data_IF_330457444677
#
_entry.id   IF_330457444677
#
_cell.length_a   1.000
_cell.length_b   1.000
_cell.length_c   1.000
_cell.angle_alpha   90.00
_cell.angle_beta   90.00
_cell.angle_gamma   90.00
#
_symmetry.space_group_name_H-M   'P 1'
#
loop_
_entity.id
_entity.type
_entity.pdbx_description
1 polymer ?
#
# COMPACT_ATOMS: atom_id res chain seq x y z
N UNK A 1 25.77 -13.74 16.14
CA UNK A 1 25.33 -13.05 14.66
C UNK A 1 24.33 -14.08 14.47
N UNK A 2 23.53 -13.45 13.64
CA UNK A 2 22.29 -14.08 12.72
C UNK A 2 23.09 -14.47 11.79
N UNK A 3 22.67 -15.47 10.90
CA UNK A 3 22.90 -16.13 9.94
C UNK A 3 22.70 -15.55 8.53
N UNK A 4 24.10 -14.88 7.74
CA UNK A 4 23.88 -14.11 6.55
C UNK A 4 22.21 -14.82 5.45
N UNK A 5 22.14 -13.66 4.90
CA UNK A 5 20.90 -14.32 4.13
C UNK A 5 21.24 -13.73 2.67
N UNK A 6 20.83 -14.24 1.35
CA UNK A 6 20.54 -13.37 0.32
C UNK A 6 19.30 -13.18 0.01
N UNK A 7 18.97 -11.81 -0.09
CA UNK A 7 18.10 -11.62 -0.42
C UNK A 7 17.91 -9.98 -1.38
N UNK A 8 16.40 -10.66 -2.33
CA UNK A 8 15.63 -9.75 -3.06
C UNK A 8 15.38 -8.98 -2.37
N UNK A 9 15.25 -7.47 -3.04
CA UNK A 9 14.51 -6.52 -2.44
C UNK A 9 13.32 -6.09 -3.70
N UNK A 10 12.44 -6.48 -4.04
CA UNK A 10 11.87 -6.24 -4.97
C UNK A 10 11.20 -4.63 -4.59
N UNK A 11 11.10 -4.03 -5.50
CA UNK A 11 10.91 -2.80 -5.75
C UNK A 11 10.07 -2.07 -7.07
N UNK A 12 9.87 -1.02 -7.30
CA UNK A 12 9.05 -0.68 -8.82
C UNK A 12 7.93 -1.06 -9.30
N UNK A 13 7.32 -1.97 -10.11
CA UNK A 13 6.36 -2.31 -10.72
C UNK A 13 5.79 -1.31 -11.46
N UNK A 14 4.59 -1.29 -11.67
CA UNK A 14 3.58 -0.64 -12.60
C UNK A 14 2.51 0.07 -12.02
N UNK A 15 2.57 0.35 -10.76
CA UNK A 15 1.45 1.21 -9.85
C UNK A 15 1.53 2.55 -9.44
N UNK A 16 0.93 3.51 -9.47
CA UNK A 16 0.63 5.07 -9.53
C UNK A 16 2.20 5.40 -8.32
N UNK A 17 2.68 4.37 -7.60
CA UNK A 17 3.45 4.20 -6.72
C UNK A 17 4.44 3.96 -6.58
N UNK A 18 5.26 3.57 -7.77
CA UNK A 18 6.24 3.18 -8.68
C UNK A 18 7.41 4.08 -7.99
N UNK A 19 7.41 5.29 -7.65
CA UNK A 19 9.01 6.13 -7.38
C UNK A 19 8.78 6.10 -6.00
N UNK A 20 7.76 5.62 -5.01
CA UNK A 20 7.58 5.62 -3.64
C UNK A 20 8.38 3.95 -3.65
N UNK A 21 8.22 3.25 -4.11
CA UNK A 21 8.39 1.84 -4.04
C UNK A 21 10.11 1.40 -4.51
N UNK A 22 10.47 2.13 -5.51
CA UNK A 22 12.18 2.67 -5.73
C UNK A 22 12.77 3.02 -4.91
N UNK A 23 12.31 4.08 -3.45
CA UNK A 23 13.08 4.57 -2.84
C UNK A 23 12.87 3.50 -1.60
N UNK A 24 12.08 2.68 -0.54
CA UNK A 24 11.32 2.38 -0.09
C UNK A 24 12.63 0.92 -0.55
N UNK A 25 12.58 0.44 -1.67
CA UNK A 25 13.49 -1.08 -1.83
C UNK A 25 15.29 -0.11 -1.99
N UNK A 26 15.56 1.03 -2.35
CA UNK A 26 16.64 1.46 -1.85
C UNK A 26 17.16 1.28 -0.44
N UNK A 27 16.25 1.90 0.36
CA UNK A 27 16.59 2.26 2.03
C UNK A 27 16.91 0.93 2.41
N UNK A 28 15.85 -0.20 1.89
CA UNK A 28 15.81 -1.27 2.71
C UNK A 28 16.99 -2.28 2.61
N UNK A 29 17.11 -2.10 0.72
CA UNK A 29 18.64 -2.75 0.38
C UNK A 29 19.80 -2.32 1.36
N UNK A 30 19.99 -1.16 1.16
CA UNK A 30 20.65 -0.18 1.97
C UNK A 30 20.98 -0.71 3.77
N UNK A 31 19.97 -0.91 4.01
CA UNK A 31 19.67 -1.69 5.32
C UNK A 31 20.41 -2.62 5.80
N UNK A 32 19.44 -3.35 5.02
CA UNK A 32 19.73 -5.21 5.06
C UNK A 32 21.55 -4.68 4.47
N UNK A 33 22.41 -4.69 3.94
CA UNK A 33 23.49 -4.58 3.37
C UNK A 33 24.47 -4.03 4.81
N UNK A 34 23.83 -3.23 5.60
CA UNK A 34 24.45 -2.76 6.88
C UNK A 34 24.50 -3.62 7.87
N UNK A 35 23.47 -4.21 7.79
CA UNK A 35 23.06 -5.67 8.59
C UNK A 35 24.06 -7.11 8.15
N UNK A 36 24.90 -6.75 7.23
CA UNK A 36 25.44 -8.20 7.06
C UNK A 36 24.79 -9.00 5.92
N UNK A 37 23.60 -8.80 5.24
CA UNK A 37 22.97 -9.39 4.29
C UNK A 37 23.93 -9.23 3.02
N UNK A 38 23.62 -9.95 2.15
CA UNK A 38 23.92 -10.28 1.02
C UNK A 38 22.30 -9.65 -0.01
N UNK A 39 22.36 -8.16 0.19
CA UNK A 39 21.16 -8.09 -0.40
C UNK A 39 21.06 -6.65 -2.06
N UNK A 40 19.99 -7.26 -2.74
CA UNK A 40 20.25 -6.15 -4.19
C UNK A 40 18.67 -6.30 -4.38
N UNK A 41 18.93 -4.73 -4.92
CA UNK A 41 17.18 -4.58 -5.48
C UNK A 41 16.56 -4.72 -6.74
N UNK A 42 15.34 -5.28 -7.17
CA UNK A 42 15.45 -5.68 -8.85
C UNK A 42 13.68 -4.95 -8.37
N UNK A 43 13.85 -4.48 -9.65
CA UNK A 43 12.78 -4.09 -10.65
C UNK A 43 11.68 -4.77 -11.00
N UNK A 44 10.85 -5.31 -10.29
CA UNK A 44 9.68 -6.73 -10.37
C UNK A 44 9.66 -6.77 -11.88
N UNK A 45 9.15 -5.25 -12.89
CA UNK A 45 8.25 -5.53 -13.74
C UNK A 45 9.06 -5.31 -14.91
N UNK A 46 10.65 -4.75 -14.49
CA UNK A 46 11.49 -4.62 -15.59
C UNK A 46 12.79 -6.06 -15.62
N UNK A 47 13.53 -6.44 -14.37
CA UNK A 47 14.14 -7.31 -14.62
C UNK A 47 15.46 -6.88 -14.12
N UNK A 48 16.07 -7.82 -14.46
CA UNK A 48 17.47 -7.83 -15.19
C UNK A 48 18.06 -8.68 -16.14
N UNK A 49 19.13 -8.29 -16.69
CA UNK A 49 19.75 -9.20 -17.65
C UNK A 49 20.43 -10.57 -17.50
N UNK A 50 20.58 -11.56 -18.62
CA UNK A 50 21.22 -12.86 -17.99
C UNK A 50 22.70 -12.68 -17.64
N UNK A 51 23.32 -11.75 -18.22
CA UNK A 51 24.36 -11.22 -17.83
C UNK A 51 25.22 -10.60 -15.91
N UNK A 52 23.67 -10.35 -15.47
CA UNK A 52 24.04 -9.91 -14.44
C UNK A 52 23.02 -10.51 -13.15
N UNK A 53 22.44 -11.94 -14.10
CA UNK A 53 22.09 -12.77 -13.12
C UNK A 53 23.13 -13.91 -11.79
N UNK A 54 24.23 -14.14 -12.50
CA UNK A 54 25.45 -14.76 -11.90
C UNK A 54 26.14 -13.75 -10.88
N UNK A 55 26.03 -12.60 -10.56
CA UNK A 55 26.46 -11.88 -10.05
C UNK A 55 25.69 -10.94 -9.35
N UNK A 56 24.41 -11.26 -9.28
CA UNK A 56 23.39 -10.59 -8.54
C UNK A 56 22.96 -10.20 -7.21
N UNK A 57 23.90 -11.42 -6.32
CA UNK A 57 24.38 -11.28 -4.98
C UNK A 57 25.58 -11.27 -4.58
N UNK A 58 26.74 -11.35 -5.50
CA UNK A 58 27.79 -11.05 -4.88
C UNK A 58 28.39 -9.84 -5.19
N UNK A 59 27.90 -9.00 -6.34
CA UNK A 59 27.89 -7.79 -6.63
C UNK A 59 27.54 -6.40 -5.71
N UNK A 60 27.66 -5.78 -5.63
CA UNK A 60 26.91 -4.42 -4.84
C UNK A 60 27.16 -3.71 -5.35
N UNK A 61 25.89 -3.44 -6.37
CA UNK A 61 25.07 -2.22 -6.91
C UNK A 61 25.37 -0.78 -6.35
N UNK A 62 25.95 0.18 -6.58
CA UNK A 62 25.14 1.73 -6.31
C UNK A 62 23.87 1.58 -6.38
N UNK A 63 23.03 1.18 -4.77
CA UNK A 63 21.64 1.03 -5.25
C UNK A 63 21.27 2.64 -5.61
N UNK A 64 22.48 3.74 -5.17
CA UNK A 64 21.64 5.20 -5.58
C UNK A 64 21.06 5.36 -7.19
N UNK A 65 22.67 5.17 -7.63
CA UNK A 65 22.76 5.11 -9.50
C UNK A 65 21.45 4.19 -9.75
N UNK A 66 21.40 3.17 -9.49
CA UNK A 66 20.27 1.88 -9.71
C UNK A 66 18.95 3.03 -9.83
N UNK A 67 18.58 2.84 -8.40
CA UNK A 67 17.21 3.81 -8.33
C UNK A 67 16.77 4.77 -8.85
N UNK A 68 18.20 5.77 -9.64
CA UNK A 68 18.05 6.94 -10.00
C UNK A 68 18.11 6.17 -11.45
N UNK A 69 18.42 5.31 -11.69
CA UNK A 69 18.76 4.94 -13.18
C UNK A 69 17.00 4.10 -14.07
N UNK A 70 16.64 3.67 -12.81
CA UNK A 70 14.91 2.66 -12.72
C UNK A 70 14.34 3.97 -12.65
N UNK A 71 14.47 5.03 -11.92
CA UNK A 71 13.36 6.34 -11.55
C UNK A 71 12.87 7.04 -13.19
N UNK A 72 14.42 7.25 -14.05
CA UNK A 72 13.92 7.59 -15.37
C UNK A 72 13.41 6.71 -16.62
N UNK A 73 12.91 5.52 -16.10
CA UNK A 73 12.39 4.47 -16.99
C UNK A 73 10.79 4.50 -16.63
N UNK A 74 10.10 5.51 -15.53
CA UNK A 74 8.95 5.82 -15.03
C UNK A 74 8.14 5.73 -16.22
N UNK A 75 8.67 7.07 -17.06
CA UNK A 75 7.36 7.26 -17.77
C UNK A 75 7.61 6.40 -19.48
N UNK A 76 8.33 5.44 -19.57
CA UNK A 76 8.25 4.41 -20.37
C UNK A 76 7.23 3.28 -20.14
N UNK A 77 6.77 3.37 -18.62
CA UNK A 77 6.17 2.26 -17.90
C UNK A 77 4.81 2.00 -18.75
N UNK A 78 3.81 2.94 -18.62
CA UNK A 78 2.21 2.71 -19.45
C UNK A 78 2.28 2.07 -20.64
N UNK A 79 3.43 2.78 -21.74
CA UNK A 79 4.08 1.87 -22.88
C UNK A 79 4.04 0.48 -22.92
N UNK A 80 4.85 -0.13 -22.30
CA UNK A 80 5.49 -1.40 -22.02
C UNK A 80 4.43 -2.15 -21.57
N UNK A 81 3.69 -1.85 -20.50
CA UNK A 81 2.42 -1.89 -20.06
C UNK A 81 1.50 -2.62 -21.01
N UNK A 82 1.24 -1.69 -21.82
CA UNK A 82 0.27 -2.18 -23.16
C UNK A 82 0.74 -3.02 -24.02
N UNK A 83 1.84 -2.70 -24.27
CA UNK A 83 3.18 -3.58 -25.25
C UNK A 83 2.75 -5.27 -24.57
N UNK A 84 3.38 -5.11 -23.54
CA UNK A 84 3.34 -6.57 -23.03
C UNK A 84 2.02 -7.37 -22.73
N UNK A 85 0.85 -6.35 -22.31
CA UNK A 85 -0.60 -6.98 -21.94
C UNK A 85 -1.46 -7.44 -24.17
N UNK A 86 -0.98 -6.50 -24.82
CA UNK A 86 -1.24 -7.23 -26.08
C UNK A 86 -0.51 -8.48 -26.58
N UNK A 87 0.45 -8.46 -26.46
CA UNK A 87 1.20 -9.74 -26.64
C UNK A 87 1.49 -11.02 -25.52
N UNK A 88 0.29 -10.52 -24.58
CA UNK A 88 0.45 -11.62 -23.88
C UNK A 88 1.49 -12.25 -22.94
N UNK A 89 2.28 -11.16 -22.73
CA UNK A 89 3.70 -11.40 -21.84
C UNK A 89 3.49 -11.97 -20.69
N UNK A 90 4.49 -12.13 -20.05
CA UNK A 90 4.14 -12.20 -17.83
C UNK A 90 4.57 -10.40 -17.90
N UNK A 91 3.79 -10.28 -16.35
CA UNK A 91 3.98 -9.44 -15.65
C UNK A 91 5.26 -9.51 -15.05
N UNK A 92 5.96 -10.11 -15.00
CA UNK A 92 7.65 -10.49 -14.04
C UNK A 92 8.43 -10.06 -15.54
N UNK A 93 9.06 -9.30 -15.29
CA UNK A 93 10.35 -9.07 -15.88
C UNK A 93 11.43 -10.13 -16.25
N UNK A 94 12.48 -9.88 -17.27
CA UNK A 94 13.42 -11.12 -17.05
C UNK A 94 13.97 -11.33 -16.27
N UNK A 95 14.56 -12.32 -15.70
CA UNK A 95 15.18 -12.93 -14.64
C UNK A 95 14.30 -13.28 -13.05
N UNK A 96 13.41 -12.31 -12.80
CA UNK A 96 13.00 -11.78 -11.43
C UNK A 96 12.24 -12.95 -10.83
N UNK A 97 11.77 -14.19 -11.45
CA UNK A 97 11.14 -15.01 -10.57
C UNK A 97 12.00 -16.22 -10.68
N UNK A 98 12.96 -16.41 -11.43
CA UNK A 98 14.61 -17.08 -10.96
C UNK A 98 15.74 -16.40 -9.95
N UNK A 99 15.89 -14.96 -9.78
CA UNK A 99 16.30 -14.48 -8.89
C UNK A 99 15.46 -14.68 -7.53
N UNK A 100 14.00 -14.60 -7.45
CA UNK A 100 13.31 -14.73 -6.24
C UNK A 100 13.62 -16.11 -5.88
N UNK A 101 13.79 -17.12 -6.75
CA UNK A 101 13.74 -18.84 -6.22
C UNK A 101 15.06 -19.17 -5.65
N UNK A 102 16.13 -18.49 -6.27
CA UNK A 102 17.68 -18.75 -5.75
C UNK A 102 17.88 -17.53 -4.21
N UNK A 103 17.13 -17.00 -4.17
CA UNK A 103 16.65 -16.44 -2.40
C UNK A 103 16.29 -17.09 -1.39
N UNK A 104 17.34 -16.36 0.04
CA UNK A 104 16.84 -17.06 1.10
C UNK A 104 15.45 -16.17 1.03
N UNK A 105 15.22 -15.23 1.05
CA UNK A 105 13.95 -14.15 1.32
C UNK A 105 13.32 -13.08 0.12
N UNK A 106 12.42 -12.92 -0.11
CA UNK A 106 12.57 -11.83 -1.00
C UNK A 106 11.69 -10.69 0.04
N UNK A 107 12.29 -9.58 -0.29
CA UNK A 107 11.21 -8.00 0.70
C UNK A 107 10.71 -7.58 -0.09
N UNK A 108 9.24 -7.29 -0.06
CA UNK A 108 7.96 -6.82 -0.18
C UNK A 108 8.27 -5.30 -0.32
N UNK A 109 9.29 -4.66 -0.78
CA UNK A 109 9.25 -2.97 -1.24
C UNK A 109 8.22 -2.27 -2.63
N UNK A 110 7.19 -2.96 -2.61
CA UNK A 110 6.39 -2.56 -3.72
C UNK A 110 5.37 -2.18 -2.53
N UNK A 111 5.04 -1.23 -3.74
CA UNK A 111 3.26 -0.18 -2.82
C UNK A 111 2.35 -0.84 -4.45
N UNK A 112 0.86 -0.30 -3.93
CA UNK A 112 0.07 0.09 -4.49
C UNK A 112 -0.31 -1.33 -5.60
N UNK A 113 -0.98 -1.35 -6.81
CA UNK A 113 -1.32 -2.64 -7.35
C UNK A 113 -0.02 -3.83 -7.84
N UNK A 114 -0.32 -4.55 -8.01
CA UNK A 114 0.48 -5.71 -7.42
C UNK A 114 1.73 -6.31 -6.95
N UNK A 115 1.69 -5.00 -5.82
CA UNK A 115 2.65 -5.02 -4.58
C UNK A 115 1.54 -5.88 -3.76
N UNK A 116 0.60 -4.85 -3.30
CA UNK A 116 -0.63 -5.27 -2.11
C UNK A 116 -2.03 -5.61 -2.21
N UNK A 117 -1.96 -6.11 -3.64
CA UNK A 117 -3.74 -7.01 -3.69
C UNK A 117 -3.75 -8.30 -3.96
N UNK A 118 -1.93 -9.14 -3.17
CA UNK A 118 -2.17 -10.33 -3.54
C UNK A 118 -1.75 -11.38 -4.86
N UNK A 119 -1.38 -10.78 -5.80
CA UNK A 119 -0.94 -11.07 -7.04
C UNK A 119 0.15 -11.93 -7.07
N UNK A 120 1.44 -10.81 -6.55
CA UNK A 120 2.48 -11.47 -6.48
C UNK A 120 2.51 -12.55 -5.22
N UNK A 121 2.01 -12.22 -4.21
CA UNK A 121 1.48 -13.21 -3.20
C UNK A 121 1.53 -14.26 -3.68
N UNK A 122 -0.12 -14.97 -4.31
CA UNK A 122 -0.14 -15.48 -4.93
C UNK A 122 0.29 -16.85 -5.75
N UNK A 123 1.29 -15.74 -6.43
CA UNK A 123 2.64 -16.07 -7.77
C UNK A 123 3.56 -16.89 -6.81
N UNK A 124 3.99 -16.71 -5.67
CA UNK A 124 5.34 -16.78 -4.81
C UNK A 124 4.28 -18.16 -4.32
N UNK A 125 3.49 -18.53 -3.28
CA UNK A 125 3.40 -19.21 -2.72
C UNK A 125 3.13 -20.54 -4.14
N UNK A 126 2.83 -20.54 -4.79
CA UNK A 126 2.61 -21.55 -5.84
C UNK A 126 4.19 -21.77 -6.47
N UNK A 127 5.02 -20.64 -6.37
CA UNK A 127 6.76 -21.27 -6.87
C UNK A 127 7.32 -21.55 -5.15
N UNK A 128 6.65 -21.54 -4.10
CA UNK A 128 7.25 -21.65 -2.96
C UNK A 128 8.73 -21.02 -2.54
N UNK A 129 8.49 -19.87 -3.05
CA UNK A 129 8.96 -18.16 -2.96
C UNK A 129 8.59 -17.76 -1.63
N UNK A 130 9.68 -17.43 -0.32
CA UNK A 130 9.38 -17.09 0.42
C UNK A 130 9.49 -15.62 0.55
N UNK A 131 8.85 -14.68 1.33
CA UNK A 131 8.43 -12.94 0.97
C UNK A 131 8.05 -12.65 2.13
N UNK A 132 8.22 -11.37 2.10
CA UNK A 132 7.93 -10.33 3.33
C UNK A 132 6.29 -10.21 3.72
N UNK A 133 5.83 -9.54 4.55
CA UNK A 133 4.32 -9.24 4.68
C UNK A 133 3.48 -10.74 4.47
N UNK A 134 2.29 -10.37 4.39
CA UNK A 134 1.05 -11.05 4.71
C UNK A 134 0.75 -11.35 3.39
N UNK A 135 -0.13 -12.77 3.76
CA UNK A 135 -0.54 -13.69 2.04
C UNK A 135 -1.14 -13.37 1.38
N UNK A 136 -1.56 -14.04 0.17
CA UNK A 136 -2.23 -12.94 -1.15
C UNK A 136 -4.07 -12.64 -0.75
N UNK A 137 -4.71 -13.15 0.25
CA UNK A 137 -5.80 -13.45 0.44
C UNK A 137 -6.09 -12.41 1.18
N UNK A 138 -5.25 -11.87 2.57
CA UNK A 138 -5.56 -11.04 3.41
C UNK A 138 -5.15 -9.61 2.37
N UNK A 139 -3.85 -9.69 1.99
CA UNK A 139 -3.35 -8.17 0.67
C UNK A 139 -4.78 -7.93 -0.32
N UNK A 140 -5.74 -9.23 -0.58
CA UNK A 140 -6.76 -8.94 -1.85
C UNK A 140 -7.99 -7.95 -0.86
N UNK A 141 -7.88 -8.67 0.22
CA UNK A 141 -8.94 -7.97 0.67
C UNK A 141 -8.72 -6.47 1.63
N UNK A 142 -7.70 -6.18 1.97
CA UNK A 142 -7.01 -5.40 2.23
C UNK A 142 -7.12 -4.60 1.30
N UNK A 143 -6.12 -4.33 0.33
CA UNK A 143 -6.69 -3.51 -1.00
C UNK A 143 -7.75 -2.97 -1.74
N UNK A 144 -8.75 -3.82 -1.27
CA UNK A 144 -10.37 -3.50 -2.25
C UNK A 144 -10.74 -2.62 -0.40
N UNK A 145 -11.05 -1.47 -0.69
CA UNK A 145 -12.23 -1.01 0.48
C UNK A 145 -13.30 -1.74 0.62
N UNK A 146 -14.51 -1.93 -0.69
CA UNK A 146 -15.28 -2.46 -0.56
C UNK A 146 -15.05 -3.67 0.12
N UNK A 147 -14.48 -4.74 -0.31
CA UNK A 147 -14.13 -5.86 0.04
C UNK A 147 -13.94 -6.29 1.89
N UNK A 148 -13.22 -4.90 2.10
CA UNK A 148 -12.63 -4.80 3.31
C UNK A 148 -13.33 -4.54 4.30
N UNK A 149 -14.63 -3.33 3.38
CA UNK A 149 -15.94 -3.46 4.61
C UNK A 149 -17.01 -3.92 4.55
N UNK A 150 -16.75 -5.04 3.92
CA UNK A 150 -17.70 -6.39 3.56
C UNK A 150 -17.06 -7.18 4.69
N UNK A 151 -15.97 -7.62 5.17
CA UNK A 151 -15.48 -8.24 6.11
C UNK A 151 -14.82 -7.66 7.74
N UNK A 152 -14.86 -6.20 7.47
CA UNK A 152 -14.91 -5.84 8.65
C UNK A 152 -15.95 -5.21 9.65
N UNK A 153 -17.52 -4.44 8.52
CA UNK A 153 -18.15 -3.97 9.44
C UNK A 153 -19.16 -4.89 9.82
N UNK A 154 -19.08 -6.46 9.92
CA UNK A 154 -20.00 -7.03 10.32
C UNK A 154 -19.35 -7.68 11.67
N UNK A 155 -17.98 -7.51 11.30
CA UNK A 155 -17.13 -8.04 12.67
C UNK A 155 -17.32 -6.74 14.12
N UNK A 156 -17.85 -5.86 13.71
CA UNK A 156 -17.96 -4.57 14.48
C UNK A 156 -17.30 -3.55 14.40
N UNK A 157 -16.37 -3.73 13.67
CA UNK A 157 -15.22 -2.86 13.51
C UNK A 157 -15.73 -1.55 12.98
N UNK A 158 -15.62 -0.45 13.86
CA UNK A 158 -16.02 1.50 13.56
C UNK A 158 -15.38 1.31 12.23
N UNK A 159 -16.12 1.42 10.71
CA UNK A 159 -15.86 2.28 9.73
C UNK A 159 -16.89 3.46 9.22
N UNK A 160 -16.84 4.39 8.66
CA UNK A 160 -17.52 5.45 8.00
C UNK A 160 -18.51 5.14 7.28
N UNK A 161 -19.89 5.06 7.43
CA UNK A 161 -20.58 4.47 6.24
C UNK A 161 -20.90 5.17 5.04
N UNK A 162 -21.14 3.94 4.35
CA UNK A 162 -20.79 4.42 2.79
C UNK A 162 -21.38 3.40 2.05
N UNK A 163 -21.62 3.54 0.49
CA UNK A 163 -22.14 2.64 -0.28
C UNK A 163 -21.08 2.46 -1.23
N UNK A 164 -21.27 1.27 -1.96
CA UNK A 164 -20.13 1.02 -3.69
C UNK A 164 -21.10 1.58 -4.52
N UNK A 165 -20.33 2.24 -5.32
CA UNK A 165 -21.01 2.88 -6.32
C UNK A 165 -20.33 1.70 -7.82
N UNK A 166 -20.81 1.55 -9.13
CA UNK A 166 -20.40 0.81 -9.79
C UNK A 166 -20.86 1.83 -11.17
N UNK A 167 -20.06 2.26 -12.15
CA UNK A 167 -19.93 2.79 -13.41
C UNK A 167 -21.31 2.15 -13.81
N UNK A 168 -22.10 3.26 -14.37
CA UNK A 168 -23.18 3.16 -14.99
C UNK A 168 -24.45 2.76 -14.89
N UNK A 169 -24.26 2.41 -13.06
CA UNK A 169 -25.39 1.79 -12.45
C UNK A 169 -26.41 3.29 -11.43
N UNK A 170 -27.12 3.58 -11.61
CA UNK A 170 -27.88 4.07 -10.63
C UNK A 170 -27.46 4.60 -9.33
N UNK A 171 -27.19 5.82 -9.33
CA UNK A 171 -26.29 6.53 -7.80
C UNK A 171 -27.15 6.43 -7.05
N UNK A 172 -26.81 6.04 -5.91
CA UNK A 172 -28.03 6.51 -4.39
C UNK A 172 -26.96 7.76 -3.90
N UNK A 173 -28.36 8.18 -3.24
CA UNK A 173 -27.82 9.78 -2.63
C UNK A 173 -27.14 9.12 -1.39
N UNK A 174 -26.16 9.82 -0.51
CA UNK A 174 -24.88 9.85 0.38
C UNK A 174 -25.07 11.50 0.62
N UNK A 175 -25.56 11.58 2.07
CA UNK A 175 -25.46 12.97 2.24
C UNK A 175 -24.20 13.72 2.85
N UNK A 176 -24.40 15.05 2.47
CA UNK A 176 -23.40 15.90 2.08
C UNK A 176 -22.53 16.25 3.45
N UNK A 177 -21.33 16.62 3.83
CA UNK A 177 -20.36 16.12 3.01
C UNK A 177 -20.03 14.71 2.90
N UNK A 178 -19.42 14.16 1.78
CA UNK A 178 -18.91 12.76 1.98
C UNK A 178 -17.62 12.69 1.39
N UNK A 179 -17.07 11.44 1.21
CA UNK A 179 -15.75 11.43 0.75
C UNK A 179 -16.18 10.27 -0.33
N UNK A 180 -15.34 10.51 -2.13
CA UNK A 180 -15.59 9.65 -3.19
C UNK A 180 -14.04 9.15 -3.41
N UNK A 181 -13.95 7.94 -3.48
CA UNK A 181 -12.48 7.32 -3.42
C UNK A 181 -12.77 6.16 -4.75
N UNK A 182 -11.60 5.60 -5.40
CA UNK A 182 -11.75 4.57 -5.90
C UNK A 182 -11.63 3.43 -5.13
N UNK A 183 -11.96 2.02 -5.13
CA UNK A 183 -11.90 0.91 -4.08
C UNK A 183 -10.82 0.55 -4.07
N UNK A 184 -10.13 0.39 -5.07
CA UNK A 184 -8.50 0.23 -5.24
C UNK A 184 -7.62 0.42 -5.23
N UNK A 185 -7.47 1.77 -5.01
CA UNK A 185 -6.58 3.36 -5.34
C UNK A 185 -5.61 3.17 -3.99
N UNK A 186 -4.95 3.32 -3.69
CA UNK A 186 -3.41 4.00 -3.04
C UNK A 186 -3.54 5.27 -3.04
N UNK A 187 -2.48 5.94 -2.00
CA UNK A 187 -2.31 7.01 -1.46
C UNK A 187 -3.39 8.23 -2.26
N UNK A 188 -4.20 8.64 -1.53
CA UNK A 188 -5.11 9.54 -2.01
C UNK A 188 -5.61 9.86 -3.29
N UNK A 189 -4.88 9.02 -4.31
CA UNK A 189 -5.53 9.43 -5.71
C UNK A 189 -6.63 8.94 -6.08
N UNK A 190 -7.18 10.54 -6.87
CA UNK A 190 -8.93 10.08 -6.98
C UNK A 190 -10.01 10.23 -5.92
N UNK A 191 -9.34 10.56 -4.67
CA UNK A 191 -10.05 10.97 -3.63
C UNK A 191 -10.44 12.09 -3.30
N UNK A 192 -11.48 12.99 -3.30
CA UNK A 192 -11.83 13.87 -3.09
C UNK A 192 -13.45 14.08 -2.22
N UNK A 193 -13.79 15.02 -1.63
CA UNK A 193 -14.79 15.54 -0.69
C UNK A 193 -15.80 16.28 -1.24
N UNK A 194 -16.80 16.35 -1.48
CA UNK A 194 -17.74 16.49 -1.86
C UNK A 194 -19.07 16.96 -1.62
N UNK A 195 -19.08 18.61 -1.24
CA UNK A 195 -19.65 19.39 0.18
C UNK A 195 -21.00 19.45 -0.75
N UNK A 196 -21.88 19.35 -1.97
CA UNK A 196 -22.53 19.76 -2.98
C UNK A 196 -23.07 18.15 -3.86
N UNK A 197 -24.01 18.63 -4.45
CA UNK A 197 -24.73 17.63 -5.61
C UNK A 197 -23.47 17.87 -6.97
N UNK A 198 -22.74 18.49 -7.08
CA UNK A 198 -22.23 19.20 -8.31
C UNK A 198 -20.93 19.05 -7.91
N UNK A 199 -20.03 18.79 -7.01
CA UNK A 199 -19.07 18.78 -6.44
C UNK A 199 -18.92 16.99 -6.27
N UNK A 200 -19.94 16.47 -6.29
CA UNK A 200 -20.01 14.90 -5.71
C UNK A 200 -20.50 14.61 -7.58
N UNK A 201 -20.84 15.14 -8.69
CA UNK A 201 -20.69 14.52 -10.02
C UNK A 201 -19.73 14.69 -10.66
N UNK A 202 -18.39 15.93 -10.42
CA UNK A 202 -17.12 16.04 -10.84
C UNK A 202 -16.31 15.11 -10.04
N UNK A 203 -16.30 14.56 -8.62
CA UNK A 203 -15.94 13.48 -7.84
C UNK A 203 -15.76 12.13 -8.22
N UNK A 204 -17.35 12.08 -8.34
CA UNK A 204 -17.40 10.73 -9.23
C UNK A 204 -16.43 10.35 -10.84
N UNK A 205 -16.68 11.56 -11.52
CA UNK A 205 -16.26 11.68 -13.18
C UNK A 205 -14.33 11.13 -12.57
N UNK A 206 -13.88 12.46 -11.98
CA UNK A 206 -12.85 11.61 -11.19
C UNK A 206 -12.44 10.57 -11.06
N UNK A 207 -12.90 10.15 -9.96
CA UNK A 207 -12.97 8.31 -9.66
C UNK A 207 -13.50 7.26 -10.53
N UNK A 208 -14.31 7.98 -11.36
CA UNK A 208 -14.63 6.67 -11.98
C UNK A 208 -13.72 6.78 -13.57
N UNK A 209 -12.49 7.79 -13.43
CA UNK A 209 -11.38 7.54 -14.72
C UNK A 209 -10.29 6.47 -13.92
N UNK A 210 -10.29 6.27 -12.81
CA UNK A 210 -9.17 5.22 -11.96
C UNK A 210 -9.72 3.72 -12.22
N UNK A 211 -11.36 3.70 -11.71
CA UNK A 211 -11.48 2.34 -11.73
C UNK A 211 -13.10 2.28 -11.64
N UNK A 212 -13.79 1.39 -12.38
CA UNK A 212 -15.10 0.77 -12.22
C UNK A 212 -15.70 0.66 -11.49
N UNK A 213 -15.31 0.94 -9.82
CA UNK A 213 -15.89 0.67 -8.38
C UNK A 213 -15.31 1.57 -7.75
N UNK A 214 -16.53 2.46 -7.21
CA UNK A 214 -16.31 4.07 -6.14
C UNK A 214 -16.91 3.51 -5.20
N UNK A 215 -16.25 3.73 -4.15
CA UNK A 215 -16.27 4.26 -2.95
C UNK A 215 -17.30 5.22 -2.31
N UNK A 216 -17.89 5.63 -1.54
CA UNK A 216 -18.53 6.80 -1.53
C UNK A 216 -18.97 6.71 0.15
N UNK A 217 -18.81 7.82 1.03
CA UNK A 217 -18.46 7.80 2.71
C UNK A 217 -18.89 8.53 3.03
N UNK A 218 -19.50 8.87 4.46
CA UNK A 218 -19.59 10.15 5.17
C UNK A 218 -18.22 10.48 5.48
N UNK A 219 -18.09 12.22 5.34
CA UNK A 219 -17.06 12.95 5.99
C UNK A 219 -17.05 12.42 6.97
N UNK A 220 -15.85 12.29 7.79
CA UNK A 220 -15.76 12.64 9.02
C UNK A 220 -14.70 13.55 9.38
N UNK A 221 -15.43 14.37 9.84
CA UNK A 221 -14.66 15.53 10.29
C UNK A 221 -13.55 15.15 11.49
N UNK A 222 -12.42 14.79 11.95
CA UNK A 222 -11.24 14.17 12.77
C UNK A 222 -10.02 13.93 12.12
N UNK A 223 -9.25 13.79 13.28
CA UNK A 223 -7.74 13.81 13.37
C UNK A 223 -7.58 12.70 12.73
N UNK A 224 -6.37 12.20 12.14
CA UNK A 224 -5.63 11.15 11.79
C UNK A 224 -4.51 10.33 11.90
N UNK A 225 -4.58 9.14 12.02
CA UNK A 225 -4.09 8.46 12.94
C UNK A 225 -3.71 6.97 12.16
N UNK A 226 -1.60 6.39 12.38
CA UNK A 226 -1.90 5.25 11.83
C UNK A 226 -1.26 4.73 12.90
N UNK A 227 -1.52 2.83 12.96
CA UNK A 227 -1.16 1.90 13.60
C UNK A 227 -0.51 0.74 13.22
N UNK A 228 0.42 0.53 13.20
CA UNK A 228 1.20 -0.50 12.99
C UNK A 228 0.95 -1.73 13.76
N UNK A 229 0.53 -2.96 13.16
CA UNK A 229 0.54 -4.32 13.66
C UNK A 229 1.68 -5.29 13.70
N UNK A 230 2.23 -5.84 14.29
CA UNK A 230 3.24 -6.84 14.10
C UNK A 230 2.61 -7.80 14.88
N UNK A 231 2.95 -9.15 14.19
CA UNK A 231 2.68 -10.73 14.80
C UNK A 231 1.32 -10.59 15.80
N UNK A 232 -0.01 -9.79 15.48
CA UNK A 232 -0.92 -9.41 15.61
C UNK A 232 -1.09 -8.24 16.91
N UNK A 233 -0.15 -7.61 17.14
CA UNK A 233 0.01 -7.23 18.29
C UNK A 233 0.14 -5.53 17.65
N UNK A 234 -0.57 -4.63 18.33
CA UNK A 234 -0.52 -3.26 18.16
C UNK A 234 0.99 -2.48 18.40
N UNK A 235 1.34 -1.66 17.49
CA UNK A 235 2.78 -0.43 18.28
C UNK A 235 2.09 0.82 18.36
N UNK A 236 2.84 1.73 19.21
CA UNK A 236 2.58 2.67 19.51
C UNK A 236 1.14 3.54 18.37
N UNK A 237 0.71 4.25 18.36
CA UNK A 237 -0.22 4.69 17.49
C UNK A 237 0.70 6.15 17.28
N UNK A 238 0.61 6.35 16.25
CA UNK A 238 1.02 7.86 15.50
C UNK A 238 0.13 8.61 14.83
N UNK A 239 0.32 9.80 15.19
CA UNK A 239 -0.25 10.68 14.74
C UNK A 239 -0.12 11.49 13.43
N UNK A 240 -0.81 11.65 12.88
CA UNK A 240 -0.19 12.34 11.16
C UNK A 240 -1.29 13.47 11.16
N UNK A 241 -0.49 14.62 11.22
CA UNK A 241 -1.05 16.25 10.79
C UNK A 241 -0.38 17.34 9.96
N UNK A 242 -1.29 17.01 8.57
CA UNK A 242 -0.87 17.39 7.38
C UNK A 242 -0.48 18.87 7.67
N UNK A 243 0.31 19.87 7.36
CA UNK A 243 0.54 21.12 7.89
C UNK A 243 -0.64 21.66 6.72
N UNK A 244 -0.98 21.66 5.54
CA UNK A 244 -1.51 22.43 5.33
C UNK A 244 -3.02 21.70 4.51
N UNK A 245 -4.13 22.01 4.71
CA UNK A 245 -5.51 20.74 4.07
C UNK A 245 -6.02 19.51 4.33
N UNK A 246 -5.77 18.55 3.60
CA UNK A 246 -6.11 17.28 3.56
C UNK A 246 -5.24 16.19 3.18
N UNK A 247 -5.18 15.07 3.91
CA UNK A 247 -3.73 14.32 3.52
C UNK A 247 -3.68 13.38 2.13
N UNK A 248 -3.75 14.73 1.85
CA UNK A 248 -3.73 14.01 0.05
C UNK A 248 -1.98 13.30 -0.60
N UNK A 249 -2.31 13.07 -1.85
CA UNK A 249 -0.58 12.51 -2.14
C UNK A 249 0.35 13.37 -2.71
N UNK A 250 -0.04 14.75 -2.38
CA UNK A 250 1.32 16.00 -1.95
C UNK A 250 1.41 15.95 -0.71
N UNK A 251 0.98 15.75 0.74
CA UNK A 251 0.99 16.00 1.80
C UNK A 251 1.53 14.54 1.95
N UNK A 252 1.21 13.52 1.73
CA UNK A 252 2.47 11.88 1.99
C UNK A 252 3.53 11.72 1.61
N UNK A 253 3.98 12.39 -0.30
CA UNK A 253 4.87 12.25 -0.15
C UNK A 253 6.00 13.92 -0.34
N UNK A 254 5.61 14.65 -0.10
CA UNK A 254 6.06 15.61 -0.26
C UNK A 254 6.96 16.00 1.03
N UNK A 255 8.43 16.12 1.34
CA UNK A 255 9.25 16.10 2.68
C UNK A 255 8.57 17.45 3.20
N UNK A 256 8.33 17.21 4.62
CA UNK A 256 7.95 18.79 5.64
C UNK A 256 6.57 18.81 5.19
N UNK A 257 5.74 18.08 4.73
CA UNK A 257 4.19 18.57 4.63
C UNK A 257 3.48 18.22 5.30
N UNK A 258 4.07 16.94 6.00
CA UNK A 258 3.71 16.54 7.42
C UNK A 258 3.86 16.39 8.55
N UNK A 259 3.57 16.18 9.99
CA UNK A 259 4.12 16.19 10.68
C UNK A 259 3.58 15.20 11.58
N UNK A 260 4.11 13.90 12.14
CA UNK A 260 4.12 12.63 12.68
C UNK A 260 4.73 12.72 14.02
N UNK A 261 3.93 12.55 14.63
CA UNK A 261 4.32 12.10 16.30
C UNK A 261 4.07 11.01 16.57
N UNK A 262 5.31 10.18 17.50
CA UNK A 262 5.07 8.76 18.03
C UNK A 262 5.52 9.25 19.59
N UNK A 263 5.18 8.49 20.32
CA UNK A 263 4.21 8.03 20.41
C UNK A 263 2.85 9.23 20.19
N UNK A 264 1.72 8.93 19.82
CA UNK A 264 0.42 10.07 19.99
C UNK A 264 0.10 11.17 20.90
N UNK A 265 -0.29 12.24 20.90
CA UNK A 265 -0.85 13.10 21.93
C UNK A 265 -2.26 13.01 22.17
N UNK A 266 -2.38 11.70 23.08
CA UNK A 266 -3.73 11.30 23.06
C UNK A 266 -4.04 10.28 24.35
N UNK A 267 -5.42 10.34 25.04
CA UNK A 267 -5.49 9.62 26.53
C UNK A 267 -5.36 8.37 26.26
N UNK A 268 -4.73 7.90 27.39
CA UNK A 268 -4.29 6.00 27.04
C UNK A 268 -5.18 5.38 26.73
N UNK A 269 -6.41 5.64 27.47
CA UNK A 269 -7.85 4.88 26.76
C UNK A 269 -8.31 4.71 25.57
N UNK A 270 -8.17 6.09 24.54
CA UNK A 270 -8.15 6.25 23.46
C UNK A 270 -6.95 5.71 22.42
N UNK A 271 -5.95 6.06 22.86
CA UNK A 271 -4.74 4.84 22.45
C UNK A 271 -5.18 3.49 22.11
N UNK A 272 -5.54 2.99 23.52
CA UNK A 272 -5.67 1.20 23.61
C UNK A 272 -6.78 0.93 22.85
N UNK A 273 -7.50 2.00 22.71
CA UNK A 273 -9.45 1.92 21.88
C UNK A 273 -8.37 1.64 20.21
N UNK A 274 -7.66 2.31 20.02
CA UNK A 274 -7.30 2.47 18.67
C UNK A 274 -6.18 1.17 18.29
N UNK A 275 -5.25 1.01 19.48
CA UNK A 275 -4.37 -0.35 19.18
C UNK A 275 -5.65 -1.88 19.37
N UNK A 276 -6.83 -1.96 19.89
CA UNK A 276 -8.00 -2.85 19.88
C UNK A 276 -7.98 -2.46 18.38
N UNK A 277 -8.84 -1.78 18.00
CA UNK A 277 -9.38 -1.88 16.55
C UNK A 277 -8.40 -2.36 15.62
N UNK A 278 -6.84 -1.43 15.84
CA UNK A 278 -6.15 -2.54 14.51
C UNK A 278 -5.90 -3.46 14.86
N UNK A 279 -5.71 -4.19 15.35
CA UNK A 279 -5.56 -5.45 15.70
C UNK A 279 -6.78 -6.36 15.18
N UNK A 280 -7.75 -5.67 15.87
CA UNK A 280 -9.61 -6.42 14.93
C UNK A 280 -9.61 -6.60 13.33
N UNK A 281 -9.19 -5.34 13.07
CA UNK A 281 -8.79 -5.19 11.73
C UNK A 281 -8.01 -6.02 11.32
N UNK A 282 -6.49 -6.56 11.54
CA UNK A 282 -5.91 -7.02 10.84
C UNK A 282 -6.22 -8.36 11.26
N UNK A 283 -6.84 -8.89 12.33
CA UNK A 283 -7.40 -10.13 13.32
C UNK A 283 -8.53 -10.66 11.80
N UNK A 284 -9.42 -9.88 11.82
CA UNK A 284 -10.81 -9.60 10.60
C UNK A 284 -10.45 -10.25 8.90
N UNK A 285 -9.17 -9.55 8.78
CA UNK A 285 -9.02 -9.63 7.58
C UNK A 285 -7.97 -10.71 7.22
N UNK A 286 -7.61 -11.36 7.92
CA UNK A 286 -6.69 -12.37 8.18
C UNK A 286 -5.10 -12.21 7.97
N UNK A 287 -4.68 -11.06 8.49
CA UNK A 287 -3.78 -10.80 8.28
C UNK A 287 -2.33 -11.27 9.67
N UNK A 288 -1.20 -11.67 8.75
CA UNK A 288 -0.50 -12.74 9.50
C UNK A 288 0.74 -12.36 10.01
N UNK A 289 1.54 -11.33 9.07
CA UNK A 289 2.82 -10.88 9.46
C UNK A 289 2.76 -9.51 10.23
N UNK A 290 2.40 -8.96 9.20
CA UNK A 290 2.75 -6.95 9.70
C UNK A 290 1.73 -6.37 9.06
N UNK A 291 1.07 -5.49 9.61
CA UNK A 291 0.60 -4.15 8.68
C UNK A 291 -0.15 -2.61 9.30
N UNK A 292 -0.04 -2.07 8.65
CA UNK A 292 -0.65 -0.75 9.01
C UNK A 292 -2.19 -0.27 9.21
N UNK A 293 -3.04 0.16 10.02
CA UNK A 293 -4.06 0.41 9.91
C UNK A 293 -4.38 1.95 10.16
N UNK A 294 -4.88 3.02 9.26
CA UNK A 294 -5.04 4.25 9.14
C UNK A 294 -6.43 4.26 9.62
N UNK A 295 -6.93 4.86 10.70
CA UNK A 295 -8.12 5.51 11.45
C UNK A 295 -7.87 6.91 11.50
N UNK A 296 -9.54 7.52 12.00
CA UNK A 296 -9.63 8.86 12.37
C UNK A 296 -10.37 8.71 13.87
N UNK A 297 -10.12 9.76 14.16
CA UNK A 297 -10.77 10.24 15.77
C UNK A 297 -11.51 11.02 15.66
N UNK A 298 -12.97 11.37 15.46
CA UNK A 298 -13.60 12.42 15.76
C UNK A 298 -13.43 13.10 16.63
N UNK A 299 -14.05 14.59 16.91
CA UNK A 299 -14.28 15.65 17.96
C UNK A 299 -15.22 15.10 19.29
N UNK A 300 -15.58 13.94 19.07
CA UNK A 300 -16.30 13.04 19.84
C UNK A 300 -15.76 11.86 21.00
N UNK A 301 -14.16 11.56 20.16
CA UNK A 301 -13.63 10.40 20.43
C UNK A 301 -13.83 9.50 20.14
N UNK A 302 -15.26 9.26 18.94
CA UNK A 302 -15.09 8.26 18.11
C UNK A 302 -14.20 7.42 17.37
N UNK A 303 -14.11 6.96 17.22
CA UNK A 303 -12.46 5.89 16.34
C UNK A 303 -13.11 5.51 14.78
N UNK A 304 -12.87 5.52 14.06
CA UNK A 304 -13.58 5.16 12.41
C UNK A 304 -11.66 4.42 12.06
N UNK A 305 -12.19 2.84 11.85
CA UNK A 305 -10.70 2.44 10.76
C UNK A 305 -11.07 2.56 9.49
N UNK A 306 -9.80 3.19 8.15
CA UNK A 306 -10.04 3.51 6.87
C UNK A 306 -9.56 2.31 5.89
N UNK A 307 -8.66 1.84 6.29
CA UNK A 307 -8.09 0.81 5.57
C UNK A 307 -6.49 0.27 6.31
N UNK A 308 -6.60 -0.88 5.55
CA UNK A 308 -5.55 -1.72 6.24
C UNK A 308 -4.26 -1.42 5.01
N UNK A 309 -3.12 -1.39 5.27
CA UNK A 309 -1.98 -1.21 4.18
C UNK A 309 -0.78 -2.62 4.59
N UNK A 310 -0.62 -3.38 3.78
CA UNK A 310 -0.03 -4.35 4.10
C UNK A 310 1.74 -4.81 3.79
N UNK A 311 2.06 -3.71 3.42
CA UNK A 311 2.98 -3.66 2.63
C UNK A 311 3.79 -2.35 3.19
#
# INVERSE_FOLDING_TARGET
>A
KGEIMRIVVLAGGTSTERDVSLVTGYRVCESLRRNGHEANMLDIFLGVDDSEVKTFFTEKNDLGELSDNLKKKTADIPAEVKRRTEARESFFGRNVLELCKEADMVFMGLHGSNGEDGKVQATFDLLGIRYTGTDYLSSAISMSKELAKKVLVPEGIPMPKGVTLHKGHKIEYVPFPCVVKPCCGGSSVGVSIAHNEKEFEDALDEAFSYEDTVLVEEFVDGREFSVAVLDGKALPVIEIEPLEGFYDYKNKYKAGSTKETCPANIPEDIASQMQFWAEKCCQAAGVTTYARVDELLDKNNNIFCLEINTL
#
